data_IF_134235749841
#
_entry.id   IF_134235749841
#
_cell.length_a   1.000
_cell.length_b   1.000
_cell.length_c   1.000
_cell.angle_alpha   90.00
_cell.angle_beta   90.00
_cell.angle_gamma   90.00
#
_symmetry.space_group_name_H-M   'P 1'
#
loop_
_entity.id
_entity.type
_entity.pdbx_description
1 polymer ?
#
# COMPACT_ATOMS: atom_id res chain seq x y z
N UNK A 1 -52.08 -10.93 -20.36
CA UNK A 1 -52.01 -9.72 -21.04
C UNK A 1 -50.64 -9.06 -20.23
N UNK A 2 -50.89 -9.08 -19.06
CA UNK A 2 -49.41 -8.73 -18.15
C UNK A 2 -48.64 -9.31 -17.97
N UNK A 3 -49.05 -10.82 -17.85
CA UNK A 3 -47.55 -11.51 -17.64
C UNK A 3 -46.46 -11.79 -18.85
N UNK A 4 -46.98 -11.33 -20.44
CA UNK A 4 -46.47 -11.87 -21.33
C UNK A 4 -45.25 -10.99 -21.50
N UNK A 5 -45.95 -9.13 -21.34
CA UNK A 5 -45.15 -8.24 -21.38
C UNK A 5 -44.37 -8.39 -20.10
N UNK A 6 -44.35 -9.04 -19.31
CA UNK A 6 -43.23 -9.23 -17.96
C UNK A 6 -42.20 -10.31 -18.29
N UNK A 7 -42.04 -11.56 -19.35
CA UNK A 7 -41.69 -12.19 -19.87
C UNK A 7 -40.90 -11.44 -21.10
N UNK A 8 -41.17 -10.57 -21.58
CA UNK A 8 -40.05 -9.71 -22.90
C UNK A 8 -38.87 -8.98 -22.31
N UNK A 9 -39.27 -8.17 -21.28
CA UNK A 9 -39.10 -6.94 -20.18
C UNK A 9 -37.92 -8.28 -19.96
N UNK A 10 -37.69 -8.87 -19.25
CA UNK A 10 -36.25 -10.18 -18.40
C UNK A 10 -35.97 -10.13 -19.89
N UNK A 11 -36.26 -10.95 -20.87
CA UNK A 11 -35.71 -11.31 -22.15
C UNK A 11 -34.64 -10.30 -22.58
N UNK A 12 -35.56 -8.99 -22.84
CA UNK A 12 -34.58 -8.00 -22.91
C UNK A 12 -33.24 -7.46 -21.98
N UNK A 13 -33.32 -8.00 -20.78
CA UNK A 13 -32.59 -7.15 -19.81
C UNK A 13 -31.31 -8.37 -20.09
N UNK A 14 -31.51 -10.15 -20.10
CA UNK A 14 -30.37 -10.34 -20.44
C UNK A 14 -29.32 -10.46 -21.69
N UNK A 15 -30.35 -9.75 -22.90
CA UNK A 15 -29.80 -9.62 -23.88
C UNK A 15 -28.50 -8.85 -23.83
N UNK A 16 -28.78 -7.46 -23.43
CA UNK A 16 -28.07 -6.40 -22.54
C UNK A 16 -27.04 -6.93 -21.47
N UNK A 17 -27.20 -7.64 -21.15
CA UNK A 17 -26.08 -8.05 -20.16
C UNK A 17 -24.95 -9.28 -20.96
N UNK A 18 -25.73 -9.68 -21.85
CA UNK A 18 -24.92 -10.72 -22.63
C UNK A 18 -23.71 -10.05 -23.79
N UNK A 19 -24.10 -8.64 -24.60
CA UNK A 19 -23.68 -7.27 -25.28
C UNK A 19 -22.82 -7.00 -24.55
N UNK A 20 -22.79 -6.68 -22.84
CA UNK A 20 -21.68 -6.05 -22.32
C UNK A 20 -20.64 -6.90 -22.00
N UNK A 21 -20.93 -8.35 -21.92
CA UNK A 21 -20.01 -8.96 -22.00
C UNK A 21 -18.70 -9.37 -23.04
N UNK A 22 -19.37 -8.91 -23.77
CA UNK A 22 -18.48 -9.27 -25.36
C UNK A 22 -17.48 -8.10 -25.78
N UNK A 23 -17.66 -7.13 -24.84
CA UNK A 23 -16.69 -5.70 -25.17
C UNK A 23 -15.35 -5.86 -24.06
N UNK A 24 -14.72 -6.47 -23.45
CA UNK A 24 -13.81 -7.22 -22.90
C UNK A 24 -12.83 -8.00 -23.19
N UNK A 25 -12.04 -7.48 -24.42
CA UNK A 25 -11.07 -8.25 -25.16
C UNK A 25 -10.32 -7.51 -25.68
N UNK A 26 -9.15 -7.20 -25.46
CA UNK A 26 -7.93 -6.01 -25.20
C UNK A 26 -7.36 -5.61 -24.31
N UNK A 27 -7.20 -6.39 -23.63
CA UNK A 27 -5.96 -5.87 -22.55
C UNK A 27 -4.80 -6.84 -22.79
N UNK A 28 -4.07 -6.45 -22.99
CA UNK A 28 -2.04 -7.13 -23.46
C UNK A 28 -2.18 -7.87 -22.77
N UNK A 29 -1.81 -9.34 -22.62
CA UNK A 29 -1.17 -10.06 -20.91
C UNK A 29 0.33 -9.43 -20.72
N UNK A 30 0.87 -8.87 -19.88
CA UNK A 30 1.56 -8.68 -19.67
C UNK A 30 2.41 -9.52 -19.68
N UNK A 31 3.92 -9.44 -20.10
CA UNK A 31 4.91 -10.36 -20.65
C UNK A 31 5.04 -11.17 -19.09
N UNK A 32 5.10 -12.85 -19.09
CA UNK A 32 5.62 -13.34 -18.00
C UNK A 32 6.70 -12.90 -17.13
N UNK A 33 7.04 -12.90 -15.81
CA UNK A 33 8.27 -12.55 -15.59
C UNK A 33 9.62 -13.46 -16.16
N UNK A 34 10.66 -12.71 -15.91
CA UNK A 34 11.93 -13.68 -16.52
C UNK A 34 12.03 -14.91 -15.53
N UNK A 35 12.40 -15.66 -15.94
CA UNK A 35 13.15 -17.26 -14.78
C UNK A 35 14.08 -16.50 -14.09
N UNK A 36 13.78 -16.67 -12.49
CA UNK A 36 15.45 -16.45 -11.66
C UNK A 36 16.36 -17.02 -12.74
N UNK A 37 17.35 -16.37 -12.54
CA UNK A 37 18.86 -16.60 -13.32
C UNK A 37 19.56 -17.59 -11.99
N UNK A 38 19.74 -18.90 -12.63
CA UNK A 38 20.09 -19.94 -11.61
C UNK A 38 21.52 -18.88 -11.20
N UNK A 39 21.69 -18.15 -10.16
CA UNK A 39 23.12 -18.34 -9.34
C UNK A 39 24.04 -19.46 -9.22
N UNK A 40 24.84 -19.67 -10.34
CA UNK A 40 25.88 -21.48 -9.76
C UNK A 40 26.64 -19.98 -8.76
N UNK A 41 26.12 -20.39 -7.29
CA UNK A 41 26.81 -20.62 -6.19
C UNK A 41 28.34 -21.22 -6.27
N UNK A 42 29.03 -20.06 -6.85
CA UNK A 42 31.22 -19.70 -6.33
C UNK A 42 31.11 -19.54 -5.16
N UNK A 43 31.55 -20.37 -4.03
CA UNK A 43 32.30 -20.01 -3.14
C UNK A 43 33.58 -19.39 -2.97
N UNK A 44 33.50 -18.34 -2.81
CA UNK A 44 34.63 -17.72 -3.22
C UNK A 44 34.52 -16.17 -2.08
N UNK A 45 35.22 -15.61 -1.17
CA UNK A 45 35.11 -14.91 -0.13
C UNK A 45 35.47 -13.31 -0.61
N UNK A 46 35.19 -12.49 0.23
CA UNK A 46 35.03 -11.04 0.28
C UNK A 46 34.94 -9.85 -0.58
N UNK A 47 33.97 -8.73 -0.08
CA UNK A 47 34.19 -7.46 0.33
C UNK A 47 33.57 -6.79 -1.21
N UNK A 48 32.93 -7.55 -1.79
CA UNK A 48 32.15 -6.39 -3.08
C UNK A 48 31.41 -5.45 -2.34
N UNK A 49 31.40 -4.22 -2.85
CA UNK A 49 30.90 -2.45 -2.68
C UNK A 49 29.25 -3.04 -2.83
N UNK A 50 28.26 -2.64 -1.81
CA UNK A 50 26.99 -2.12 -2.26
C UNK A 50 27.07 -1.29 -3.01
N UNK A 51 26.38 -1.76 -4.35
CA UNK A 51 26.39 -0.27 -5.43
C UNK A 51 25.64 0.69 -4.42
N UNK A 52 26.45 1.26 -4.74
CA UNK A 52 25.95 3.20 -3.93
C UNK A 52 24.28 3.57 -4.59
N UNK A 53 23.37 3.35 -3.92
CA UNK A 53 21.93 3.50 -4.36
C UNK A 53 21.89 4.71 -5.67
N UNK A 54 21.19 4.96 -6.66
CA UNK A 54 20.76 5.40 -7.30
C UNK A 54 21.28 6.89 -7.34
N UNK A 55 21.50 8.27 -7.91
CA UNK A 55 21.64 9.07 -7.32
C UNK A 55 20.19 9.99 -7.74
N UNK A 56 19.71 10.61 -6.49
CA UNK A 56 18.59 11.03 -6.29
C UNK A 56 18.27 11.81 -7.81
N UNK A 57 17.19 11.32 -8.59
CA UNK A 57 17.46 11.72 -10.01
C UNK A 57 16.97 12.96 -9.90
N UNK A 58 17.69 14.12 -10.52
CA UNK A 58 17.09 15.94 -10.58
C UNK A 58 16.59 16.41 -10.93
N UNK A 59 15.36 16.12 -9.87
CA UNK A 59 14.61 17.23 -10.39
C UNK A 59 14.49 18.66 -10.46
N UNK A 60 14.68 19.19 -10.99
CA UNK A 60 15.30 20.61 -11.02
C UNK A 60 13.41 21.28 -10.56
N UNK A 61 14.29 22.12 -9.51
CA UNK A 61 12.97 23.07 -8.95
C UNK A 61 12.51 22.61 -7.63
N UNK A 62 12.96 23.09 -6.57
CA UNK A 62 12.00 23.04 -4.61
C UNK A 62 11.63 21.49 -4.60
N UNK A 63 12.42 21.05 -5.13
CA UNK A 63 11.63 19.29 -4.83
C UNK A 63 12.90 18.99 -3.55
N UNK A 64 11.78 18.71 -1.89
CA UNK A 64 12.48 18.20 -0.78
C UNK A 64 13.05 16.75 -1.69
N UNK A 65 14.03 16.33 -0.58
CA UNK A 65 14.81 15.17 -0.46
C UNK A 65 13.80 14.39 -0.52
N UNK A 66 13.76 12.98 -1.47
CA UNK A 66 12.90 11.93 -0.84
C UNK A 66 12.87 11.25 0.37
N UNK A 67 11.73 11.03 1.21
CA UNK A 67 11.50 11.07 2.54
C UNK A 67 11.70 8.93 2.31
N UNK A 68 12.57 8.62 3.33
CA UNK A 68 12.86 7.17 3.40
C UNK A 68 11.51 6.95 4.45
N UNK A 69 11.37 5.25 4.33
CA UNK A 69 10.54 4.59 5.01
C UNK A 69 11.69 5.01 6.39
N UNK A 70 10.75 4.97 6.96
CA UNK A 70 11.45 4.77 8.53
C UNK A 70 10.39 4.03 9.57
N UNK A 71 11.30 3.47 10.43
CA UNK A 71 10.16 2.51 11.66
C UNK A 71 11.33 2.20 12.53
N UNK A 72 10.65 2.39 13.52
CA UNK A 72 11.15 2.30 14.76
C UNK A 72 10.83 0.67 15.34
N UNK A 73 11.80 -0.39 15.19
CA UNK A 73 11.25 -1.32 16.37
C UNK A 73 11.47 -1.39 17.49
N UNK A 74 10.36 -1.81 18.05
CA UNK A 74 10.67 -2.15 20.11
C UNK A 74 11.80 -2.72 20.36
N UNK A 75 12.79 -2.22 21.17
CA UNK A 75 13.89 -2.35 21.91
C UNK A 75 15.16 -2.11 20.76
N UNK A 76 15.21 -1.57 19.82
CA UNK A 76 16.13 -0.92 19.18
C UNK A 76 15.75 0.51 19.30
N UNK A 77 16.99 0.96 19.36
CA UNK A 77 17.71 2.29 20.02
C UNK A 77 17.63 3.16 18.41
N UNK A 78 17.53 2.65 17.23
CA UNK A 78 17.78 3.85 15.99
C UNK A 78 16.41 3.15 15.20
N UNK A 79 16.00 4.48 14.76
CA UNK A 79 14.85 3.81 13.27
C UNK A 79 15.74 3.02 12.07
N UNK A 80 14.88 2.20 11.49
CA UNK A 80 15.36 1.75 10.42
C UNK A 80 15.05 2.44 9.15
N UNK A 81 16.04 2.91 8.48
CA UNK A 81 15.81 3.21 7.38
C UNK A 81 15.36 2.65 5.83
N UNK A 82 14.73 2.97 5.41
CA UNK A 82 14.54 2.50 4.15
C UNK A 82 14.46 0.94 3.79
N UNK A 83 13.83 0.41 4.69
CA UNK A 83 13.52 -1.02 5.41
C UNK A 83 12.72 -1.23 5.90
N UNK A 84 11.58 -2.15 5.43
CA UNK A 84 10.16 -2.74 5.91
C UNK A 84 10.81 -3.67 7.32
N UNK A 85 9.72 -4.28 8.23
CA UNK A 85 10.19 -4.97 9.42
C UNK A 85 8.54 -6.13 8.62
N UNK A 86 9.45 -7.19 9.29
CA UNK A 86 8.60 -8.29 9.32
C UNK A 86 7.95 -8.90 10.98
N UNK A 87 6.67 -8.73 10.97
CA UNK A 87 5.96 -8.68 12.42
C UNK A 87 5.97 -10.39 12.56
N UNK A 88 5.93 -11.03 11.59
CA UNK A 88 5.92 -12.42 11.60
C UNK A 88 7.25 -13.27 12.27
N UNK A 89 8.35 -12.41 12.29
CA UNK A 89 9.64 -12.70 12.57
C UNK A 89 9.57 -12.50 13.68
N UNK A 90 8.86 -11.41 14.66
CA UNK A 90 9.08 -11.07 16.05
C UNK A 90 8.98 -9.59 15.90
N UNK A 91 9.48 -8.51 14.76
CA UNK A 91 9.81 -7.76 14.58
C UNK A 91 8.50 -6.65 15.35
N UNK A 92 8.14 -6.06 16.09
CA UNK A 92 7.64 -5.32 16.43
C UNK A 92 7.60 -3.90 16.15
N UNK A 93 6.80 -3.15 15.55
CA UNK A 93 7.47 -1.51 15.44
C UNK A 93 6.47 -0.69 16.99
N UNK A 94 7.20 0.00 16.94
CA UNK A 94 7.16 1.08 18.09
C UNK A 94 5.87 1.47 18.11
N UNK A 95 5.41 1.97 16.82
CA UNK A 95 4.44 2.62 16.35
C UNK A 95 3.63 2.12 15.30
N UNK A 96 2.40 0.72 16.22
CA UNK A 96 2.35 0.21 15.21
C UNK A 96 0.43 0.91 14.62
N UNK A 97 0.52 0.40 12.94
CA UNK A 97 -0.18 0.00 12.32
C UNK A 97 -1.66 0.28 12.37
N UNK A 98 -1.80 -1.06 13.21
CA UNK A 98 -2.84 -1.57 14.02
C UNK A 98 -4.00 -1.05 14.43
N UNK A 99 -3.72 -0.08 14.82
CA UNK A 99 -4.80 0.94 15.60
C UNK A 99 -5.95 1.92 14.83
N UNK A 100 -6.77 1.61 15.39
CA UNK A 100 -8.31 2.67 14.08
C UNK A 100 -7.47 4.15 14.27
N UNK A 101 -7.26 4.64 13.09
CA UNK A 101 -7.27 5.95 12.94
C UNK A 101 -5.81 6.20 12.69
N UNK A 102 -4.72 4.82 12.58
CA UNK A 102 -3.51 5.50 12.27
C UNK A 102 -3.51 6.33 11.09
N UNK A 103 -1.93 7.24 11.39
CA UNK A 103 -1.53 7.79 9.99
C UNK A 103 -0.56 8.13 9.77
N UNK A 104 -0.46 7.24 8.36
CA UNK A 104 0.44 6.82 7.66
C UNK A 104 0.46 7.43 6.40
N UNK A 105 1.99 7.34 5.89
CA UNK A 105 2.52 7.71 4.47
C UNK A 105 2.68 6.38 3.66
N UNK A 106 1.77 6.04 2.26
CA UNK A 106 2.58 4.91 1.55
C UNK A 106 3.63 5.26 1.31
N UNK A 107 4.29 3.73 0.85
CA UNK A 107 5.14 3.81 -0.31
C UNK A 107 5.57 3.99 -1.31
N UNK A 108 6.26 4.76 -1.57
CA UNK A 108 6.60 4.62 -3.50
C UNK A 108 6.86 3.96 -4.27
N UNK A 109 6.22 2.84 -5.07
CA UNK A 109 5.86 2.02 -5.83
C UNK A 109 7.18 1.93 -6.37
N UNK A 110 7.69 3.22 -7.45
CA UNK A 110 8.80 3.45 -7.94
C UNK A 110 10.21 3.13 -7.30
N UNK A 111 9.96 3.71 -6.34
CA UNK A 111 11.59 3.82 -5.33
C UNK A 111 11.10 2.91 -3.78
N UNK A 112 11.76 1.87 -4.29
CA UNK A 112 11.30 0.94 -2.58
C UNK A 112 12.12 1.69 -1.84
N UNK A 113 11.77 1.56 0.01
CA UNK A 113 12.07 2.48 0.59
C UNK A 113 12.18 3.76 0.80
N UNK A 114 11.44 4.18 0.17
CA UNK A 114 10.95 5.71 0.30
C UNK A 114 9.38 5.49 0.31
N UNK A 115 8.95 6.68 0.90
CA UNK A 115 7.56 7.01 1.31
C UNK A 115 7.19 8.18 0.40
N UNK A 116 5.91 7.88 -0.23
CA UNK A 116 5.41 8.91 -0.78
C UNK A 116 5.18 10.19 -0.28
N UNK A 117 5.73 11.14 -1.10
CA UNK A 117 5.54 13.00 -0.48
C UNK A 117 4.50 13.76 -0.77
N UNK A 118 3.78 13.00 -1.20
CA UNK A 118 2.31 14.20 -1.51
C UNK A 118 0.84 13.54 -1.46
N UNK A 119 0.98 12.02 -0.92
CA UNK A 119 -0.08 11.63 -0.23
C UNK A 119 -0.24 10.99 1.11
N UNK A 120 -0.92 11.11 2.06
CA UNK A 120 -1.05 10.09 3.17
C UNK A 120 -2.16 9.25 3.64
N UNK A 121 -2.36 8.55 4.54
CA UNK A 121 -4.25 7.83 4.79
C UNK A 121 -4.19 8.07 5.97
N UNK A 122 -5.27 7.57 6.47
CA UNK A 122 -6.15 7.33 7.74
C UNK A 122 -6.31 5.64 7.47
N UNK A 123 -5.55 4.87 8.27
CA UNK A 123 -6.18 3.21 8.31
C UNK A 123 -6.94 2.81 9.44
N UNK A 124 -8.07 2.28 8.92
CA UNK A 124 -9.52 2.10 9.79
C UNK A 124 -8.91 0.46 10.16
N UNK A 125 -8.02 0.44 11.05
CA UNK A 125 -8.12 -1.20 11.51
C UNK A 125 -8.90 -1.30 12.09
N UNK A 126 -9.70 -2.65 11.18
CA UNK A 126 -11.03 -3.59 12.16
C UNK A 126 -10.15 -4.69 12.30
N UNK A 127 -10.30 -5.39 13.71
CA UNK A 127 -9.50 -6.48 14.54
C UNK A 127 -9.97 -7.48 13.81
N UNK A 128 -11.69 -7.82 13.68
CA UNK A 128 -11.90 -8.91 12.44
C UNK A 128 -11.39 -9.03 11.16
N UNK A 129 -10.17 -8.13 10.46
CA UNK A 129 -9.55 -8.14 9.37
C UNK A 129 -7.92 -9.06 10.14
N UNK A 130 -7.63 -8.49 11.18
CA UNK A 130 -6.35 -8.93 12.09
C UNK A 130 -5.98 -10.31 11.44
N UNK A 131 -4.59 -10.24 10.96
CA UNK A 131 -3.83 -11.72 10.99
C UNK A 131 -4.16 -12.60 12.18
N UNK A 132 -2.89 -13.38 12.17
CA UNK A 132 -2.98 -14.37 13.87
C UNK A 132 -1.69 -13.49 14.25
N UNK A 133 -2.60 -13.39 15.62
CA UNK A 133 -1.75 -12.13 16.36
C UNK A 133 -1.96 -10.89 16.45
N UNK A 134 -3.18 -9.78 16.09
CA UNK A 134 -4.46 -9.37 16.38
C UNK A 134 -3.66 -8.14 15.34
N UNK A 135 -2.46 -8.28 14.86
CA UNK A 135 -1.95 -7.67 13.95
C UNK A 135 -2.46 -7.54 11.87
N UNK A 136 -2.26 -5.90 11.36
CA UNK A 136 -2.70 -6.03 10.26
C UNK A 136 -1.72 -6.54 9.20
N UNK A 137 -2.04 -6.75 8.19
CA UNK A 137 -0.90 -7.71 7.04
C UNK A 137 -0.02 -7.32 6.72
N UNK A 138 -0.26 -5.61 6.93
CA UNK A 138 0.69 -4.59 6.37
C UNK A 138 1.39 -3.66 7.38
N UNK A 139 1.25 -4.00 8.66
CA UNK A 139 2.26 -4.14 9.64
C UNK A 139 4.03 -3.70 9.01
N UNK A 140 4.43 -2.93 9.60
CA UNK A 140 5.83 -2.61 9.12
C UNK A 140 6.25 -2.39 7.85
N UNK A 141 4.91 -2.21 6.74
CA UNK A 141 5.37 -1.60 5.22
C UNK A 141 5.67 -0.21 5.03
N UNK A 142 4.73 0.28 6.17
CA UNK A 142 4.60 1.80 6.38
C UNK A 142 4.78 2.86 7.36
N UNK A 143 5.86 3.91 6.91
CA UNK A 143 5.84 4.98 7.97
C UNK A 143 4.58 5.13 8.66
N UNK A 144 4.43 5.18 9.99
CA UNK A 144 3.46 5.57 10.93
C UNK A 144 3.80 6.90 11.44
N UNK A 145 3.03 7.92 12.20
CA UNK A 145 3.49 8.91 12.50
C UNK A 145 2.33 9.67 13.57
N UNK A 146 1.62 8.84 13.40
CA UNK A 146 0.41 9.32 14.62
C UNK A 146 -0.82 9.04 14.66
N UNK A 147 -1.68 8.92 15.28
CA UNK A 147 -2.62 8.83 15.99
C UNK A 147 -3.69 9.56 15.33
N UNK A 148 -5.01 9.16 15.26
CA UNK A 148 -6.33 10.13 15.58
C UNK A 148 -6.50 10.02 17.21
N UNK A 149 -6.62 11.14 17.79
CA UNK A 149 -6.96 11.20 19.06
C UNK A 149 -8.44 12.03 19.49
N UNK A 150 -9.13 12.42 18.30
CA UNK A 150 -10.01 12.82 19.07
C UNK A 150 -11.02 12.94 17.14
N UNK A 151 -12.59 12.87 17.21
CA UNK A 151 -13.23 12.77 15.69
C UNK A 151 -12.86 11.54 14.87
N UNK A 152 -12.58 10.17 15.82
CA UNK A 152 -12.52 9.20 15.06
C UNK A 152 -13.86 8.72 14.48
N UNK A 153 -14.76 8.72 14.62
CA UNK A 153 -16.12 7.90 14.39
C UNK A 153 -16.51 9.14 13.12
N UNK A 154 -16.07 10.13 12.78
CA UNK A 154 -15.78 10.87 11.86
C UNK A 154 -15.51 10.54 10.59
N UNK A 155 -14.22 9.86 10.95
CA UNK A 155 -13.28 9.08 10.31
C UNK A 155 -13.76 8.44 8.78
N UNK A 156 -14.33 7.35 9.72
CA UNK A 156 -15.30 6.03 8.77
C UNK A 156 -16.31 6.80 7.49
N UNK A 157 -16.52 8.30 8.00
CA UNK A 157 -17.05 8.88 6.97
C UNK A 157 -16.87 9.21 5.97
N UNK A 158 -15.41 9.81 5.85
CA UNK A 158 -14.47 10.47 4.86
C UNK A 158 -14.54 9.42 3.86
N UNK A 159 -14.72 9.83 2.66
CA UNK A 159 -14.95 9.20 1.66
C UNK A 159 -14.08 9.55 0.09
N UNK A 160 -14.19 9.47 -1.19
CA UNK A 160 -13.15 10.14 -1.89
C UNK A 160 -13.82 11.43 -2.05
N UNK A 161 -12.83 12.51 -2.11
CA UNK A 161 -13.40 13.81 -2.66
C UNK A 161 -13.44 14.47 -1.62
N UNK A 162 -13.15 14.00 -0.45
CA UNK A 162 -13.13 15.03 0.92
C UNK A 162 -11.26 16.20 0.67
N UNK A 163 -12.27 17.01 1.25
CA UNK A 163 -11.12 18.45 1.09
C UNK A 163 -10.47 18.82 2.66
N UNK A 164 -9.59 18.84 2.90
CA UNK A 164 -8.53 19.03 3.87
C UNK A 164 -9.01 20.96 3.77
N UNK A 165 -9.66 21.40 4.73
CA UNK A 165 -9.97 22.73 4.70
C UNK A 165 -9.02 23.46 5.27
N UNK A 166 -8.34 23.41 6.32
CA UNK A 166 -7.30 24.07 7.67
C UNK A 166 -6.84 22.77 8.14
N UNK A 167 -5.26 22.96 8.89
CA UNK A 167 -4.46 22.21 9.10
C UNK A 167 -4.30 23.45 10.45
N UNK A 168 -4.25 23.51 11.30
CA UNK A 168 -3.85 23.93 12.83
C UNK A 168 -2.65 23.54 13.32
#
# INVERSE_FOLDING_TARGET
AAEEAAKAKVARKRERNAKKKGKAKGAAAAPPPPPPSEILATEDGMEGEVPAPPPPARRGGNSLPPLPVEILCRGEFEPRYKSTIDVQEGDIPGLPLSVYGALAVPSDARTPGYSDDNSFFFYLFDPQDAGLGGASFDEGQYSVFGYVTDGADSIRSLGDGAVIQRVE
#
